data_IF_859346579979
#
_entry.id   IF_859346579979
#
_cell.length_a   1.000
_cell.length_b   1.000
_cell.length_c   1.000
_cell.angle_alpha   90.00
_cell.angle_beta   90.00
_cell.angle_gamma   90.00
#
_symmetry.space_group_name_H-M   'P 1'
#
loop_
_entity.id
_entity.type
_entity.pdbx_description
1 polymer ?
#
# COMPACT_ATOMS: atom_id res chain seq x y z
N UNK A 1 10.20 -25.98 -22.55
CA UNK A 1 10.02 -25.72 -21.29
C UNK A 1 11.20 -25.34 -21.15
N UNK A 2 11.48 -24.21 -20.19
CA UNK A 2 12.89 -23.82 -20.30
C UNK A 2 13.10 -24.55 -18.94
N UNK A 3 14.44 -24.50 -18.24
CA UNK A 3 14.62 -25.53 -16.46
C UNK A 3 15.31 -23.98 -15.76
N UNK A 4 14.81 -24.17 -14.76
CA UNK A 4 15.65 -22.74 -14.08
C UNK A 4 16.89 -22.60 -14.18
N UNK A 5 17.13 -21.50 -13.70
CA UNK A 5 18.26 -21.12 -13.94
C UNK A 5 18.92 -20.02 -12.77
N UNK A 6 20.31 -20.14 -11.83
CA UNK A 6 20.92 -19.57 -11.39
C UNK A 6 21.68 -18.44 -12.12
N UNK A 7 21.44 -17.34 -11.48
CA UNK A 7 22.60 -15.84 -11.97
C UNK A 7 22.82 -15.53 -10.28
N UNK A 8 24.34 -14.50 -11.10
CA UNK A 8 24.45 -13.87 -9.78
C UNK A 8 23.69 -12.33 -9.76
N UNK A 9 23.14 -11.77 -8.93
CA UNK A 9 22.93 -10.67 -9.15
C UNK A 9 23.79 -9.62 -9.08
N UNK A 10 23.32 -8.40 -10.09
CA UNK A 10 24.20 -7.20 -10.29
C UNK A 10 24.22 -6.36 -9.44
N UNK A 11 23.47 -6.10 -8.23
CA UNK A 11 23.50 -5.54 -7.13
C UNK A 11 24.48 -6.13 -6.08
N UNK A 12 23.91 -7.19 -5.15
CA UNK A 12 24.37 -7.82 -3.98
C UNK A 12 25.60 -8.76 -4.49
N UNK A 13 25.59 -8.95 -5.86
CA UNK A 13 26.57 -9.96 -6.01
C UNK A 13 26.16 -11.75 -5.30
N UNK A 14 24.99 -12.10 -4.76
CA UNK A 14 24.72 -13.41 -4.43
C UNK A 14 24.17 -13.76 -5.52
N UNK A 15 24.19 -15.41 -5.27
CA UNK A 15 23.36 -16.20 -6.40
C UNK A 15 21.93 -15.55 -6.09
N UNK A 16 20.84 -15.78 -7.16
CA UNK A 16 19.36 -15.77 -7.21
C UNK A 16 18.73 -17.07 -8.29
N UNK A 17 18.01 -17.99 -7.92
CA UNK A 17 17.25 -18.85 -9.09
C UNK A 17 16.42 -17.81 -9.87
N UNK A 18 16.47 -17.82 -10.82
CA UNK A 18 14.98 -17.74 -11.79
C UNK A 18 14.13 -19.27 -12.14
N UNK A 19 13.00 -19.10 -11.81
CA UNK A 19 12.64 -20.11 -12.14
C UNK A 19 11.94 -20.71 -13.38
N UNK A 20 11.38 -21.73 -14.00
CA UNK A 20 10.93 -22.07 -14.82
C UNK A 20 10.11 -21.21 -15.45
N UNK A 21 9.07 -21.17 -14.62
CA UNK A 21 7.60 -20.22 -14.52
C UNK A 21 8.15 -18.50 -14.78
N UNK A 22 9.01 -18.36 -14.17
CA UNK A 22 9.67 -16.89 -14.28
C UNK A 22 9.81 -16.54 -15.31
N UNK A 23 10.24 -17.15 -16.63
CA UNK A 23 10.57 -17.06 -18.08
C UNK A 23 8.97 -16.38 -18.24
N UNK A 24 7.99 -17.92 -18.33
CA UNK A 24 6.72 -17.22 -19.20
C UNK A 24 5.96 -15.86 -18.41
N UNK A 25 6.57 -15.63 -17.54
CA UNK A 25 6.48 -14.58 -17.20
C UNK A 25 6.82 -13.23 -17.89
N UNK A 26 7.87 -13.12 -17.74
CA UNK A 26 8.81 -12.07 -18.74
C UNK A 26 9.02 -12.21 -19.94
N UNK A 27 8.42 -13.16 -20.58
CA UNK A 27 7.53 -13.89 -22.10
C UNK A 27 6.43 -12.53 -22.22
N UNK A 28 5.42 -13.22 -21.47
CA UNK A 28 4.20 -12.39 -21.49
C UNK A 28 4.50 -10.80 -21.34
N UNK A 29 5.06 -10.76 -20.70
CA UNK A 29 5.89 -9.03 -20.19
C UNK A 29 6.33 -8.79 -21.55
N UNK A 30 6.98 -9.37 -22.79
CA UNK A 30 7.70 -8.76 -23.61
C UNK A 30 9.34 -7.62 -22.76
N UNK A 31 9.85 -8.00 -21.83
CA UNK A 31 10.67 -7.59 -20.88
C UNK A 31 12.01 -8.71 -20.96
N UNK A 32 13.33 -8.03 -21.04
CA UNK A 32 14.20 -8.98 -20.54
C UNK A 32 14.22 -9.80 -19.24
N UNK A 33 14.72 -11.06 -19.26
CA UNK A 33 14.93 -11.62 -18.21
C UNK A 33 16.15 -10.80 -16.78
N UNK A 34 15.42 -10.12 -15.78
CA UNK A 34 16.07 -9.43 -14.87
C UNK A 34 17.78 -10.21 -14.39
N UNK A 35 18.54 -9.10 -14.02
CA UNK A 35 20.53 -9.85 -13.44
C UNK A 35 19.81 -9.09 -12.12
N UNK A 36 18.77 -8.27 -11.50
CA UNK A 36 18.55 -8.19 -9.71
C UNK A 36 17.44 -9.06 -9.49
N UNK A 37 18.08 -9.34 -8.56
CA UNK A 37 17.37 -10.38 -7.19
C UNK A 37 15.89 -9.56 -6.84
N UNK A 38 15.01 -10.38 -6.37
CA UNK A 38 13.77 -9.60 -5.91
C UNK A 38 13.58 -8.62 -4.64
N UNK A 39 14.78 -9.27 -3.49
CA UNK A 39 14.83 -8.20 -2.87
C UNK A 39 15.30 -6.98 -2.36
N UNK A 40 16.59 -6.81 -4.26
CA UNK A 40 16.64 -5.36 -4.35
C UNK A 40 15.98 -4.56 -5.51
N UNK A 41 14.88 -5.50 -6.18
CA UNK A 41 13.42 -4.30 -6.17
C UNK A 41 12.73 -4.15 -5.52
N UNK A 42 12.11 -4.64 -4.11
CA UNK A 42 11.26 -4.24 -3.52
C UNK A 42 11.75 -3.48 -2.90
N UNK A 43 13.11 -3.21 -2.59
CA UNK A 43 13.92 -2.14 -1.67
C UNK A 43 14.15 -1.06 -2.39
N UNK A 44 14.38 -1.04 -4.04
CA UNK A 44 14.05 -0.20 -4.65
C UNK A 44 12.86 1.10 -4.63
N UNK A 45 11.82 -0.03 -4.65
CA UNK A 45 10.34 0.47 -4.70
C UNK A 45 9.88 1.29 -3.37
N UNK A 46 10.67 0.36 -2.21
CA UNK A 46 10.23 1.06 -1.09
C UNK A 46 10.92 2.50 -0.94
N UNK A 47 11.72 2.59 -1.41
CA UNK A 47 12.84 4.02 -1.52
C UNK A 47 11.69 5.25 -2.13
N UNK A 48 10.16 5.05 -3.23
CA UNK A 48 9.38 5.85 -3.47
C UNK A 48 8.35 5.98 -2.51
N UNK A 49 8.40 5.39 -1.25
CA UNK A 49 6.97 5.73 -0.20
C UNK A 49 7.08 6.33 0.82
N UNK A 50 7.68 7.48 1.15
CA UNK A 50 7.36 8.07 2.39
C UNK A 50 5.77 8.17 3.19
N UNK A 51 5.66 7.25 3.79
CA UNK A 51 4.31 7.02 4.78
C UNK A 51 3.65 7.88 5.66
N UNK A 52 4.92 7.74 6.70
CA UNK A 52 4.86 8.76 8.04
C UNK A 52 5.60 9.87 8.09
N UNK A 53 6.75 10.18 7.47
CA UNK A 53 7.44 10.99 7.41
C UNK A 53 7.51 12.44 7.40
N UNK A 54 6.22 13.23 8.07
CA UNK A 54 5.95 14.52 7.97
C UNK A 54 6.14 15.81 8.01
N UNK A 55 7.03 17.01 7.18
CA UNK A 55 7.51 18.00 7.04
C UNK A 55 6.62 19.19 6.99
N UNK A 56 6.97 20.04 8.18
CA UNK A 56 6.04 21.49 7.67
C UNK A 56 7.15 22.18 6.18
N UNK A 57 6.11 22.66 5.74
CA UNK A 57 6.63 23.35 4.55
C UNK A 57 5.73 24.75 4.10
N UNK A 58 5.99 25.30 3.30
CA UNK A 58 5.38 26.45 2.91
C UNK A 58 4.99 26.14 1.33
N UNK A 59 3.57 26.13 0.68
CA UNK A 59 3.50 26.07 -0.70
C UNK A 59 4.17 26.46 -1.32
N UNK A 60 4.70 26.17 -2.27
CA UNK A 60 5.35 26.91 -3.27
C UNK A 60 4.55 27.31 -4.74
N UNK A 61 3.12 27.41 -4.82
CA UNK A 61 2.58 28.06 -5.41
C UNK A 61 1.57 29.36 -4.87
N UNK A 62 1.62 29.15 -3.50
CA UNK A 62 0.70 30.24 -2.61
C UNK A 62 1.08 30.60 -1.39
N UNK A 63 2.36 30.52 -0.73
CA UNK A 63 2.75 30.55 0.32
C UNK A 63 2.58 30.12 1.73
N UNK A 64 1.38 29.38 1.20
CA UNK A 64 0.57 29.21 2.58
C UNK A 64 1.02 28.13 3.17
N UNK A 65 1.03 27.53 4.77
CA UNK A 65 1.70 26.49 5.60
C UNK A 65 1.11 25.09 5.53
N UNK A 66 1.51 24.31 5.29
CA UNK A 66 1.05 23.23 4.71
C UNK A 66 2.02 21.83 5.54
N UNK A 67 1.35 20.60 5.94
CA UNK A 67 2.18 19.29 6.40
C UNK A 67 2.66 18.69 4.86
N UNK A 68 3.48 17.75 4.66
CA UNK A 68 4.16 17.52 3.44
C UNK A 68 4.73 16.34 3.86
N UNK A 69 5.17 15.67 3.01
CA UNK A 69 5.97 14.07 2.97
C UNK A 69 7.67 14.33 2.04
N UNK A 70 7.57 15.70 1.56
CA UNK A 70 8.77 16.26 1.03
C UNK A 70 9.54 17.08 2.27
N UNK A 71 10.64 16.73 2.53
CA UNK A 71 11.95 17.35 3.19
C UNK A 71 11.90 18.72 2.79
N UNK A 72 11.84 20.39 4.09
CA UNK A 72 11.93 21.34 3.26
C UNK A 72 13.07 21.53 2.00
N UNK A 73 14.56 20.92 2.29
CA UNK A 73 15.40 20.70 1.12
C UNK A 73 15.41 20.01 0.15
N UNK A 74 14.31 19.34 -0.38
CA UNK A 74 13.96 18.64 -1.22
C UNK A 74 14.33 19.85 -2.76
N UNK A 75 14.86 18.89 -3.64
CA UNK A 75 14.99 19.33 -4.79
C UNK A 75 13.49 20.10 -5.52
N UNK A 76 12.30 19.46 -5.66
CA UNK A 76 11.02 19.36 -5.80
C UNK A 76 10.08 21.14 -5.69
N UNK A 77 9.33 21.25 -6.47
CA UNK A 77 8.42 22.06 -6.18
C UNK A 77 7.29 21.28 -5.62
N UNK A 78 6.61 22.17 -4.41
CA UNK A 78 5.71 20.95 -3.88
C UNK A 78 4.21 22.16 -3.77
N UNK A 79 3.37 21.83 -3.95
CA UNK A 79 2.16 22.40 -4.03
C UNK A 79 1.07 21.82 -3.01
N UNK A 80 0.32 22.58 -2.51
CA UNK A 80 -0.47 22.52 -1.15
C UNK A 80 -1.62 21.24 -2.60
N UNK A 81 -2.51 20.33 -1.14
CA UNK A 81 -3.27 19.72 -2.31
C UNK A 81 -4.55 20.43 -2.73
N UNK A 82 -4.84 21.33 -2.51
CA UNK A 82 -6.00 22.36 -3.47
C UNK A 82 -5.07 22.96 -4.36
N UNK A 83 -4.15 23.67 -4.50
CA UNK A 83 -3.10 24.01 -5.32
C UNK A 83 -2.60 22.77 -6.63
N UNK A 84 -2.54 21.72 -5.78
CA UNK A 84 -2.57 20.55 -6.82
C UNK A 84 -3.38 20.12 -7.84
N UNK A 85 -4.56 19.98 -6.68
CA UNK A 85 -5.98 19.85 -7.74
C UNK A 85 -6.86 20.83 -8.48
N UNK A 86 -6.20 22.62 -8.24
CA UNK A 86 -6.75 23.68 -9.05
C UNK A 86 -6.11 23.63 -10.46
N UNK A 87 -6.78 24.62 -11.62
CA UNK A 87 -6.21 24.66 -13.14
C UNK A 87 -5.32 25.99 -12.48
N UNK A 88 -4.48 25.94 -11.76
CA UNK A 88 -3.67 27.29 -11.38
C UNK A 88 -2.59 26.94 -12.59
N UNK A 89 -2.39 25.77 -12.97
CA UNK A 89 -1.39 25.26 -13.52
C UNK A 89 -1.47 24.05 -14.01
N UNK A 90 -0.87 24.10 -15.63
CA UNK A 90 -0.59 22.72 -15.95
C UNK A 90 0.78 21.70 -16.99
N UNK A 91 0.79 20.57 -16.31
CA UNK A 91 1.73 20.02 -16.50
C UNK A 91 2.22 20.26 -18.01
N UNK A 92 1.68 20.37 -18.96
CA UNK A 92 2.34 20.33 -20.29
C UNK A 92 3.17 21.66 -20.45
N UNK A 93 3.11 22.68 -19.63
CA UNK A 93 4.07 24.18 -19.38
C UNK A 93 5.10 23.85 -19.41
N UNK A 94 5.21 22.18 -18.61
CA UNK A 94 7.18 21.57 -18.73
C UNK A 94 7.29 20.22 -19.62
N UNK A 95 6.28 20.35 -20.99
CA UNK A 95 7.01 19.69 -22.17
C UNK A 95 8.09 19.55 -22.53
N UNK A 96 8.92 18.46 -22.91
CA UNK A 96 10.02 18.23 -23.24
C UNK A 96 10.12 17.77 -24.47
N UNK A 97 10.46 17.95 -25.60
CA UNK A 97 11.20 17.47 -26.67
C UNK A 97 12.23 15.84 -26.27
N UNK A 98 11.69 14.76 -26.97
CA UNK A 98 12.61 13.56 -26.98
C UNK A 98 14.00 13.61 -27.61
N UNK A 99 14.94 13.84 -27.25
CA UNK A 99 16.42 13.30 -27.85
C UNK A 99 16.86 12.04 -27.49
N UNK A 100 17.07 11.41 -29.38
CA UNK A 100 16.65 10.02 -29.60
C UNK A 100 18.22 9.27 -29.46
N UNK A 101 19.24 10.60 -29.54
CA UNK A 101 20.67 9.95 -29.25
C UNK A 101 20.83 10.15 -27.42
N UNK A 102 20.31 10.25 -26.68
CA UNK A 102 20.29 10.49 -24.78
C UNK A 102 19.94 9.37 -24.67
N UNK A 103 20.11 9.10 -23.57
CA UNK A 103 19.19 7.79 -22.64
C UNK A 103 17.85 8.49 -22.09
N UNK A 104 16.93 7.50 -22.16
CA UNK A 104 15.45 7.96 -22.35
C UNK A 104 15.61 8.10 -20.27
N UNK A 105 16.11 7.67 -19.75
CA UNK A 105 16.19 7.74 -18.24
C UNK A 105 16.65 8.97 -17.56
N UNK A 106 17.95 9.95 -18.05
CA UNK A 106 18.30 11.10 -17.91
C UNK A 106 16.67 11.75 -18.00
N UNK A 107 16.51 11.87 -19.34
CA UNK A 107 15.67 12.61 -19.81
C UNK A 107 14.67 12.83 -18.65
N UNK A 108 13.64 11.87 -18.77
CA UNK A 108 13.22 11.06 -17.49
C UNK A 108 12.99 12.13 -15.89
N UNK A 109 14.06 12.03 -15.58
CA UNK A 109 14.41 12.48 -14.62
C UNK A 109 14.81 14.11 -14.47
N UNK A 110 15.22 14.69 -15.35
CA UNK A 110 15.01 15.85 -15.79
C UNK A 110 13.56 16.88 -15.56
N UNK A 111 12.65 15.69 -16.22
CA UNK A 111 11.15 16.15 -16.07
C UNK A 111 10.68 16.07 -14.77
N UNK A 112 11.08 15.05 -13.95
CA UNK A 112 10.69 14.41 -12.91
C UNK A 112 11.11 15.90 -11.42
N UNK A 113 11.89 16.46 -11.52
CA UNK A 113 12.71 17.40 -11.28
C UNK A 113 11.70 19.18 -11.31
N UNK A 114 11.49 19.57 -12.19
CA UNK A 114 10.67 20.38 -12.93
C UNK A 114 9.06 20.61 -12.46
N UNK A 115 8.77 19.12 -12.67
CA UNK A 115 6.93 18.96 -12.70
C UNK A 115 6.72 19.48 -11.13
N UNK A 116 5.55 19.90 -10.50
CA UNK A 116 5.00 20.42 -8.83
C UNK A 116 4.91 18.98 -9.01
N UNK A 117 5.01 18.77 -7.46
CA UNK A 117 4.16 17.65 -6.72
C UNK A 117 3.56 18.03 -5.88
N UNK A 118 2.45 17.19 -5.44
CA UNK A 118 1.27 16.96 -4.28
C UNK A 118 1.99 17.02 -3.15
N UNK A 119 1.79 17.59 -1.96
CA UNK A 119 2.52 17.29 -0.50
C UNK A 119 2.23 16.42 0.13
N UNK A 120 0.82 15.50 -0.58
CA UNK A 120 0.35 14.72 0.36
C UNK A 120 0.13 13.68 0.08
N UNK A 121 -0.34 12.42 -0.04
CA UNK A 121 -1.26 11.34 -1.05
C UNK A 121 -2.20 11.06 -0.69
N UNK A 122 -3.23 12.11 -1.84
CA UNK A 122 -4.96 11.64 -1.39
C UNK A 122 -5.22 10.88 -2.19
N UNK A 123 -5.78 9.61 -2.37
CA UNK A 123 -6.34 8.92 -3.33
C UNK A 123 -7.76 8.94 -3.68
N UNK A 124 -8.14 9.17 -4.93
CA UNK A 124 -10.02 9.05 -5.35
C UNK A 124 -10.33 10.27 -4.72
N UNK A 125 -9.94 11.28 -3.95
CA UNK A 125 -11.12 12.22 -3.15
C UNK A 125 -10.80 12.81 -2.28
N UNK A 126 -10.86 13.27 -1.54
CA UNK A 126 -10.56 14.60 -0.44
C UNK A 126 -10.46 14.07 0.87
N UNK A 127 -10.10 14.54 1.66
CA UNK A 127 -10.19 14.63 3.12
C UNK A 127 -10.68 15.74 4.11
N UNK A 128 -11.64 15.70 4.80
CA UNK A 128 -12.41 16.67 5.71
C UNK A 128 -12.21 17.13 7.11
N UNK A 129 -11.35 18.35 6.99
CA UNK A 129 -10.76 18.22 8.42
C UNK A 129 -9.87 17.39 8.71
N UNK A 130 -9.10 17.65 8.46
CA UNK A 130 -7.68 16.53 8.87
C UNK A 130 -6.34 16.66 8.18
N UNK A 131 -5.34 17.49 8.81
CA UNK A 131 -3.81 17.68 8.40
C UNK A 131 -2.77 16.41 7.78
N UNK A 132 -2.79 15.96 9.22
CA UNK A 132 -1.80 14.23 9.54
C UNK A 132 -2.37 13.31 8.93
N UNK A 133 -2.86 13.22 7.41
CA UNK A 133 -3.38 12.07 6.43
C UNK A 133 -2.49 11.70 5.51
N UNK A 134 -1.88 11.38 5.39
CA UNK A 134 -1.29 10.15 4.10
C UNK A 134 -1.35 8.97 3.60
N UNK A 135 -1.19 9.32 2.38
CA UNK A 135 -1.76 7.64 1.96
C UNK A 135 -3.40 7.31 2.68
N UNK A 136 -4.06 8.06 1.47
CA UNK A 136 -5.54 8.49 2.34
C UNK A 136 -6.41 8.88 1.70
N UNK A 137 -7.63 8.70 1.47
CA UNK A 137 -8.95 9.79 0.83
C UNK A 137 -9.90 9.13 1.69
N UNK A 138 -11.37 9.77 1.25
CA UNK A 138 -12.67 10.07 1.95
C UNK A 138 -12.85 10.11 2.91
N UNK A 139 -12.01 10.53 3.86
CA UNK A 139 -11.45 10.32 5.48
C UNK A 139 -12.30 12.21 5.67
N UNK A 140 -12.85 12.03 7.09
CA UNK A 140 -13.63 13.01 7.94
C UNK A 140 -13.53 13.08 8.97
N UNK A 141 -13.01 14.06 9.73
CA UNK A 141 -12.31 14.72 11.01
C UNK A 141 -11.46 13.69 11.72
N UNK A 142 -10.55 13.09 10.93
CA UNK A 142 -9.57 11.99 11.53
C UNK A 142 -8.04 12.72 11.50
N UNK A 143 -7.50 12.38 12.52
CA UNK A 143 -6.30 12.45 12.87
C UNK A 143 -4.86 12.13 12.92
N UNK A 144 -3.51 11.96 12.58
CA UNK A 144 -2.95 11.37 12.36
C UNK A 144 -3.27 9.68 12.06
N UNK A 145 -3.35 9.51 11.15
CA UNK A 145 -3.93 8.19 10.33
C UNK A 145 -3.28 7.80 9.07
N UNK A 146 -2.82 7.10 8.88
CA UNK A 146 -2.09 6.03 7.86
C UNK A 146 -2.82 4.99 7.11
N UNK A 147 -2.59 5.29 5.35
CA UNK A 147 -2.96 3.87 4.53
C UNK A 147 -4.08 3.47 4.83
N UNK A 148 -5.51 4.87 4.75
CA UNK A 148 -6.43 4.76 5.28
C UNK A 148 -7.99 5.51 4.08
N UNK A 149 -8.90 4.76 4.53
CA UNK A 149 -10.21 5.68 3.81
C UNK A 149 -11.73 5.38 3.33
N UNK A 150 -12.38 6.13 3.64
CA UNK A 150 -13.62 6.42 3.86
C UNK A 150 -13.80 6.19 5.36
N UNK A 151 -13.56 7.01 6.22
CA UNK A 151 -13.28 7.06 7.79
C UNK A 151 -13.79 8.27 8.25
N UNK A 152 -14.51 8.31 9.43
CA UNK A 152 -14.68 9.63 10.45
C UNK A 152 -14.66 8.99 11.40
N UNK A 153 -14.23 10.38 12.23
CA UNK A 153 -14.10 10.67 13.25
C UNK A 153 -12.97 9.49 14.09
N UNK A 154 -12.03 9.18 13.76
CA UNK A 154 -10.75 8.52 13.17
C UNK A 154 -9.24 8.94 13.57
N UNK A 155 -8.83 8.44 14.79
CA UNK A 155 -7.28 8.94 15.23
C UNK A 155 -6.22 7.87 15.47
N UNK A 156 -5.07 7.96 15.09
CA UNK A 156 -4.26 7.54 15.91
C UNK A 156 -3.64 6.15 14.97
N UNK A 157 -4.33 5.42 14.11
CA UNK A 157 -5.00 4.45 13.35
C UNK A 157 -4.42 4.11 11.67
N UNK A 158 -3.90 2.93 11.22
CA UNK A 158 -3.20 2.71 10.15
C UNK A 158 -4.19 1.50 9.88
N UNK A 159 -4.59 1.60 8.28
CA UNK A 159 -5.34 0.74 7.60
C UNK A 159 -6.84 0.75 7.70
N UNK A 160 -7.57 1.82 8.27
CA UNK A 160 -8.95 1.39 8.67
C UNK A 160 -9.78 1.65 7.59
N UNK A 161 -10.78 0.89 7.23
CA UNK A 161 -11.65 1.31 6.20
C UNK A 161 -13.26 1.03 6.97
N UNK A 162 -13.50 2.29 6.00
CA UNK A 162 -15.61 2.66 6.99
C UNK A 162 -15.68 2.21 8.13
N UNK A 163 -14.94 2.96 8.82
CA UNK A 163 -14.72 3.03 10.29
C UNK A 163 -15.03 4.21 10.83
N UNK A 164 -16.12 4.06 11.96
CA UNK A 164 -16.55 5.66 12.56
C UNK A 164 -16.01 5.60 14.08
N UNK A 165 -15.57 6.49 14.75
CA UNK A 165 -15.38 7.25 16.08
C UNK A 165 -14.36 5.69 16.76
N UNK A 166 -13.08 5.89 16.30
CA UNK A 166 -12.27 4.61 16.22
C UNK A 166 -10.27 5.85 16.88
N UNK A 167 -9.93 5.00 17.73
CA UNK A 167 -8.59 5.14 18.47
C UNK A 167 -7.80 3.97 18.46
N UNK A 168 -6.47 4.17 18.06
CA UNK A 168 -5.19 3.25 18.24
C UNK A 168 -5.53 2.12 17.76
N UNK A 169 -5.68 1.97 16.84
CA UNK A 169 -6.37 0.72 16.08
C UNK A 169 -5.36 0.55 14.63
N UNK A 170 -4.88 -1.17 14.31
CA UNK A 170 -4.06 -1.35 13.25
C UNK A 170 -5.09 -2.14 12.42
N UNK A 171 -5.78 -2.00 11.25
CA UNK A 171 -6.38 -2.80 10.18
C UNK A 171 -7.86 -3.43 11.24
N UNK A 172 -9.03 -2.33 10.61
CA UNK A 172 -10.55 -2.90 10.87
C UNK A 172 -11.13 -2.28 9.46
N UNK A 173 -12.38 -3.14 9.22
CA UNK A 173 -12.93 -2.93 8.38
C UNK A 173 -14.29 -2.61 9.24
N UNK A 174 -15.26 -1.76 9.08
CA UNK A 174 -16.48 -1.66 9.46
C UNK A 174 -16.65 -1.60 10.99
N UNK A 175 -16.03 -0.81 11.95
CA UNK A 175 -16.25 -0.94 13.38
C UNK A 175 -17.30 0.66 14.04
N UNK A 176 -17.98 0.51 14.85
CA UNK A 176 -18.60 1.40 15.38
C UNK A 176 -18.34 1.95 16.73
N UNK A 177 -17.08 1.38 17.27
CA UNK A 177 -15.97 2.35 18.83
C UNK A 177 -15.40 0.99 18.99
N UNK A 178 -14.14 1.32 19.48
CA UNK A 178 -13.25 0.49 19.91
C UNK A 178 -11.83 1.21 20.26
N UNK A 179 -10.80 0.64 21.01
CA UNK A 179 -9.86 0.90 21.59
C UNK A 179 -8.96 -0.29 21.98
N UNK A 180 -7.54 -0.39 21.17
CA UNK A 180 -6.50 -1.78 21.00
C UNK A 180 -7.43 -2.48 20.43
N UNK A 181 -7.55 -2.49 19.32
CA UNK A 181 -8.42 -3.60 18.52
C UNK A 181 -7.57 -3.83 16.93
N UNK A 182 -6.74 -4.97 16.84
CA UNK A 182 -5.50 -5.37 16.04
C UNK A 182 -5.87 -6.34 15.07
N UNK A 183 -7.22 -6.92 14.93
CA UNK A 183 -7.82 -7.23 13.63
C UNK A 183 -8.98 -7.86 13.79
N UNK A 184 -10.19 -6.81 13.53
CA UNK A 184 -11.45 -6.88 13.72
C UNK A 184 -12.49 -6.74 12.65
N UNK A 185 -13.28 -7.91 11.93
CA UNK A 185 -14.26 -7.34 10.94
C UNK A 185 -15.35 -7.29 11.24
N UNK A 186 -16.10 -6.70 10.33
CA UNK A 186 -18.04 -6.48 10.57
C UNK A 186 -18.05 -6.67 12.35
N UNK A 187 -18.07 -5.65 13.13
CA UNK A 187 -18.09 -6.34 14.37
C UNK A 187 -18.49 -4.93 14.80
N UNK A 188 -19.14 -4.76 16.36
CA UNK A 188 -19.83 -3.91 17.18
C UNK A 188 -19.59 -3.96 18.77
N UNK A 189 -19.01 -2.55 19.50
CA UNK A 189 -19.29 -3.10 20.90
C UNK A 189 -18.10 -3.81 21.53
N UNK A 190 -16.12 -4.00 20.90
CA UNK A 190 -15.62 -4.61 20.80
C UNK A 190 -14.68 -3.59 21.21
N UNK A 191 -13.81 -4.25 22.68
CA UNK A 191 -12.27 -3.77 22.88
C UNK A 191 -11.81 -4.68 23.31
N UNK A 192 -10.15 -4.34 22.90
CA UNK A 192 -8.84 -5.51 23.65
C UNK A 192 -9.58 -6.86 23.34
N UNK A 193 -9.21 -7.09 21.97
CA UNK A 193 -9.52 -7.86 20.73
C UNK A 193 -9.01 -8.28 19.59
N UNK A 194 -8.33 -9.17 19.63
CA UNK A 194 -7.54 -9.54 18.45
C UNK A 194 -7.98 -10.82 17.36
N UNK A 195 -7.81 -10.74 16.09
CA UNK A 195 -8.16 -11.81 15.47
C UNK A 195 -9.82 -12.46 15.51
N UNK A 196 -10.77 -11.74 15.60
CA UNK A 196 -12.09 -11.78 15.22
C UNK A 196 -12.90 -11.21 14.05
N UNK A 197 -13.83 -11.90 13.95
CA UNK A 197 -14.85 -11.57 13.39
C UNK A 197 -16.22 -12.00 13.35
N UNK A 198 -17.03 -10.75 13.13
CA UNK A 198 -18.42 -11.41 13.01
C UNK A 198 -19.39 -10.90 14.72
N UNK A 199 -18.26 -10.12 15.59
CA UNK A 199 -18.17 -10.67 16.68
C UNK A 199 -19.22 -9.11 17.40
N UNK A 200 -20.34 -8.98 18.19
CA UNK A 200 -21.15 -8.61 19.16
C UNK A 200 -20.75 -8.34 20.57
N UNK A 201 -20.88 -6.69 21.14
CA UNK A 201 -21.08 -6.67 22.46
C UNK A 201 -19.83 -7.73 23.12
N UNK A 202 -18.66 -7.93 22.99
CA UNK A 202 -17.80 -8.55 23.35
C UNK A 202 -16.22 -8.00 23.70
N UNK A 203 -15.86 -8.63 24.17
CA UNK A 203 -14.35 -8.08 25.12
C UNK A 203 -13.62 -9.04 25.12
N UNK A 204 -12.63 -8.58 25.92
CA UNK A 204 -11.02 -9.81 25.76
C UNK A 204 -10.98 -11.24 24.70
N UNK A 205 -11.04 -10.56 23.75
CA UNK A 205 -11.18 -11.75 22.36
C UNK A 205 -10.08 -12.33 21.94
N UNK A 206 -9.69 -13.22 21.50
CA UNK A 206 -8.78 -14.20 20.66
C UNK A 206 -8.91 -15.05 20.19
N UNK A 207 -8.64 -14.78 18.62
CA UNK A 207 -8.61 -15.74 17.64
C UNK A 207 -10.33 -16.70 17.43
N UNK A 208 -11.47 -15.45 17.66
CA UNK A 208 -13.01 -16.07 18.17
C UNK A 208 -13.50 -15.50 16.87
N UNK A 209 -14.93 -16.15 16.35
CA UNK A 209 -15.59 -15.81 15.32
C UNK A 209 -17.06 -16.20 15.75
N UNK A 210 -18.05 -15.29 15.23
CA UNK A 210 -19.39 -15.34 15.95
C UNK A 210 -19.30 -15.41 17.09
N UNK A 211 -19.25 -14.40 17.82
CA UNK A 211 -19.65 -14.41 19.19
C UNK A 211 -20.14 -13.20 19.31
N UNK A 212 -21.38 -13.08 20.69
CA UNK A 212 -22.42 -12.28 20.76
C UNK A 212 -22.31 -12.39 22.44
N UNK A 213 -22.12 -11.12 23.55
CA UNK A 213 -21.61 -11.02 24.35
C UNK A 213 -20.81 -11.68 25.49
N UNK A 214 -19.73 -12.10 25.01
CA UNK A 214 -18.56 -12.92 25.60
C UNK A 214 -17.20 -12.23 26.21
N UNK A 215 -16.98 -12.48 27.17
CA UNK A 215 -15.64 -12.18 27.74
C UNK A 215 -14.53 -12.91 28.27
N UNK A 216 -13.23 -12.60 27.53
CA UNK A 216 -11.87 -13.43 28.17
C UNK A 216 -11.97 -14.25 27.43
N UNK A 217 -12.69 -14.75 26.07
CA UNK A 217 -12.77 -15.84 25.40
C UNK A 217 -11.66 -16.52 23.93
N UNK A 218 -11.25 -17.25 23.89
CA UNK A 218 -10.42 -17.88 22.84
C UNK A 218 -10.56 -18.65 22.72
N UNK A 219 -10.38 -19.11 21.16
CA UNK A 219 -10.33 -19.79 20.00
C UNK A 219 -12.05 -20.21 20.30
N UNK A 220 -13.05 -19.46 20.38
CA UNK A 220 -14.26 -20.11 20.22
C UNK A 220 -14.82 -19.73 19.08
N UNK A 221 -16.25 -20.25 18.90
CA UNK A 221 -16.51 -20.45 17.59
C UNK A 221 -18.22 -20.36 17.63
N UNK A 222 -19.08 -19.59 17.11
CA UNK A 222 -20.61 -19.45 17.57
C UNK A 222 -21.07 -19.44 19.06
N UNK A 223 -20.92 -18.83 19.69
CA UNK A 223 -21.08 -19.14 21.53
C UNK A 223 -21.68 -17.71 21.79
N UNK A 224 -22.29 -17.28 22.65
CA UNK A 224 -22.85 -16.12 23.45
C UNK A 224 -22.76 -16.40 24.99
N UNK A 225 -23.22 -15.51 25.73
CA UNK A 225 -22.91 -15.54 26.99
C UNK A 225 -21.81 -16.54 27.71
N UNK A 226 -20.82 -16.23 27.21
CA UNK A 226 -19.50 -17.08 27.30
C UNK A 226 -18.77 -16.30 28.21
N UNK A 227 -17.74 -16.25 29.82
CA UNK A 227 -16.68 -15.83 30.45
C UNK A 227 -15.33 -16.92 30.67
N UNK A 228 -14.51 -16.66 29.97
CA UNK A 228 -13.40 -16.96 30.08
C UNK A 228 -13.39 -18.88 29.70
N UNK A 229 -14.04 -18.51 28.46
CA UNK A 229 -14.45 -19.96 27.88
C UNK A 229 -15.79 -21.10 28.13
N UNK A 230 -16.35 -20.95 29.61
CA UNK A 230 -17.29 -21.38 30.40
C UNK A 230 -18.66 -20.58 29.72
N UNK A 231 -19.90 -21.48 29.21
CA UNK A 231 -21.23 -20.81 29.13
C UNK A 231 -21.61 -20.46 30.87
N UNK A 232 -22.12 -19.22 30.86
CA UNK A 232 -23.44 -18.55 31.72
C UNK A 232 -24.42 -18.70 31.08
N UNK A 233 -25.07 -18.44 32.79
CA UNK A 233 -26.77 -17.40 32.21
C UNK A 233 -27.02 -16.39 32.07
N UNK A 234 -27.45 -16.01 31.30
CA UNK A 234 -27.33 -14.57 30.78
C UNK A 234 -27.56 -13.57 31.99
N UNK A 235 -28.23 -13.37 33.25
CA UNK A 235 -27.38 -12.65 34.22
C UNK A 235 -26.60 -12.69 34.70
N UNK A 236 -26.10 -14.12 35.09
CA UNK A 236 -24.68 -14.06 35.92
C UNK A 236 -23.76 -13.73 35.29
N UNK A 237 -23.47 -13.58 33.44
CA UNK A 237 -22.80 -13.05 32.75
C UNK A 237 -22.94 -11.58 32.67
N UNK A 238 -23.91 -10.91 33.20
CA UNK A 238 -23.70 -9.43 33.17
C UNK A 238 -23.75 -9.20 34.30
N UNK A 239 -23.97 -9.53 35.25
CA UNK A 239 -23.45 -9.51 36.58
C UNK A 239 -21.96 -9.43 36.61
N UNK A 240 -21.31 -10.60 36.16
CA UNK A 240 -19.62 -10.44 36.53
C UNK A 240 -19.14 -9.46 35.57
N UNK A 241 -19.44 -9.22 34.24
CA UNK A 241 -18.80 -8.14 33.32
C UNK A 241 -18.96 -6.88 33.40
N UNK A 242 -20.46 -6.39 34.39
CA UNK A 242 -20.53 -5.67 34.70
C UNK A 242 -19.46 -4.97 36.05
N UNK A 243 -19.23 -6.18 36.47
CA UNK A 243 -18.10 -5.99 37.58
C UNK A 243 -16.51 -5.54 37.25
N UNK A 244 -16.46 -5.43 36.10
CA UNK A 244 -15.14 -5.40 35.51
C UNK A 244 -15.13 -4.47 34.84
N UNK A 245 -16.42 -4.04 34.07
CA UNK A 245 -16.13 -2.72 32.59
C UNK A 245 -16.62 -1.36 33.68
N UNK A 246 -15.73 -0.39 33.26
CA UNK A 246 -16.02 0.89 33.96
C UNK A 246 -15.18 1.21 34.60
N UNK A 247 -14.13 0.43 34.99
CA UNK A 247 -12.74 1.19 36.08
C UNK A 247 -11.59 0.69 35.10
N UNK A 248 -10.27 1.73 35.23
CA UNK A 248 -9.58 1.38 34.50
C UNK A 248 -8.22 0.18 34.92
N UNK A 249 -7.96 0.30 36.18
CA UNK A 249 -7.43 -0.71 37.33
C UNK A 249 -8.00 -2.16 36.80
N UNK A 250 -9.26 -2.18 36.77
CA UNK A 250 -9.95 -3.69 36.08
C UNK A 250 -10.04 -4.14 35.17
N UNK A 251 -10.38 -3.27 34.19
CA UNK A 251 -10.04 -3.04 33.10
C UNK A 251 -8.44 -4.03 32.73
N UNK A 252 -6.88 -2.52 32.81
CA UNK A 252 -5.94 -3.32 32.87
C UNK A 252 -4.94 -4.41 33.96
N UNK A 253 -5.78 -4.57 35.15
CA UNK A 253 -5.88 -6.42 35.82
C UNK A 253 -6.20 -7.19 34.71
N UNK A 254 -7.73 -7.20 34.40
CA UNK A 254 -7.95 -8.36 34.00
C UNK A 254 -7.59 -8.42 32.26
N UNK A 255 -6.44 -7.41 31.86
CA UNK A 255 -5.95 -8.03 30.60
C UNK A 255 -5.04 -8.61 31.16
N UNK A 256 -3.99 -8.38 32.14
CA UNK A 256 -2.88 -9.23 32.28
C UNK A 256 -2.96 -10.51 32.44
N UNK A 257 -4.21 -10.49 33.18
CA UNK A 257 -4.98 -12.08 33.20
C UNK A 257 -4.92 -12.99 32.09
N UNK A 258 -5.97 -11.68 31.30
CA UNK A 258 -6.09 -12.62 30.07
C UNK A 258 -5.19 -13.31 29.02
N UNK A 259 -4.08 -11.72 29.25
CA UNK A 259 -2.77 -12.61 28.27
C UNK A 259 -2.15 -13.84 29.04
N UNK A 260 -2.07 -14.30 30.21
CA UNK A 260 -2.16 -15.23 30.87
C UNK A 260 -2.51 -16.39 30.35
N UNK A 261 -3.97 -16.34 30.20
CA UNK A 261 -4.92 -17.22 30.36
C UNK A 261 -4.95 -17.76 29.07
N UNK A 262 -4.64 -16.54 27.92
CA UNK A 262 -4.23 -16.96 26.00
C UNK A 262 -3.44 -17.64 25.82
N UNK A 263 -1.81 -17.50 27.06
CA UNK A 263 -1.13 -18.36 26.38
C UNK A 263 -0.76 -20.32 26.57
N UNK A 264 -2.07 -20.37 27.55
CA UNK A 264 -2.54 -21.55 28.09
C UNK A 264 -3.25 -22.00 26.66
N UNK A 265 -3.20 -21.40 25.78
CA UNK A 265 -4.53 -22.26 24.38
C UNK A 265 -3.50 -22.19 23.20
N UNK A 266 -3.23 -23.76 22.21
CA UNK A 266 -2.83 -23.72 21.52
C UNK A 266 -2.63 -22.50 20.00
N UNK A 267 -2.06 -21.92 19.88
CA UNK A 267 -1.74 -20.53 19.12
C UNK A 267 -1.85 -21.52 17.75
N UNK A 268 -2.79 -20.88 16.31
CA UNK A 268 -2.38 -21.21 15.21
C UNK A 268 -1.04 -20.74 15.08
N UNK A 269 0.02 -21.90 13.71
CA UNK A 269 0.85 -21.34 13.70
C UNK A 269 0.41 -19.92 12.58
N UNK A 270 -0.65 -20.56 11.86
CA UNK A 270 -1.09 -19.61 10.76
C UNK A 270 -2.83 -19.59 10.61
N UNK A 271 -3.23 -18.26 10.83
CA UNK A 271 -4.60 -17.42 10.82
C UNK A 271 -5.29 -17.68 9.41
N UNK A 272 -4.60 -17.89 8.01
CA UNK A 272 -5.10 -17.84 6.90
C UNK A 272 -6.39 -18.50 5.98
N UNK A 273 -6.76 -17.69 5.70
CA UNK A 273 -8.22 -17.93 4.91
C UNK A 273 -8.03 -18.15 3.18
N UNK A 274 -7.22 -18.81 2.63
CA UNK A 274 -7.28 -19.50 1.24
C UNK A 274 -5.57 -19.27 1.14
N UNK A 275 -5.23 -20.45 0.42
CA UNK A 275 -3.60 -20.76 0.79
C UNK A 275 -2.74 -21.15 -0.39
N UNK A 276 -2.25 -22.05 -0.19
CA UNK A 276 -0.61 -21.82 0.53
C UNK A 276 -0.01 -22.85 -0.16
N UNK A 277 1.56 -22.08 -0.49
CA UNK A 277 1.94 -22.02 -2.19
C UNK A 277 1.27 -20.96 -2.63
N UNK A 278 0.46 -20.00 -1.76
CA UNK A 278 0.83 -18.61 -1.05
C UNK A 278 1.90 -18.99 0.33
N UNK A 279 1.64 -17.51 0.82
CA UNK A 279 1.73 -17.61 2.22
C UNK A 279 1.46 -16.27 2.93
N UNK A 280 1.28 -16.38 4.16
CA UNK A 280 0.54 -15.17 4.35
C UNK A 280 0.80 -14.41 5.73
N UNK A 281 -0.06 -13.87 6.72
CA UNK A 281 -1.42 -14.09 6.57
C UNK A 281 -2.33 -12.27 7.45
N UNK A 282 -3.86 -12.37 6.75
CA UNK A 282 -4.69 -13.35 7.14
C UNK A 282 -5.33 -13.92 5.92
N UNK A 283 -4.64 -13.85 4.69
CA UNK A 283 -4.94 -14.31 3.23
C UNK A 283 -6.09 -14.70 2.99
N UNK A 284 -7.05 -13.68 2.54
CA UNK A 284 -8.57 -13.97 1.49
C UNK A 284 -8.21 -13.86 0.10
N UNK A 285 -7.25 -14.46 -0.13
CA UNK A 285 -6.53 -14.31 -1.63
C UNK A 285 -5.22 -15.76 -1.71
N UNK A 286 -5.56 -15.89 -3.47
CA UNK A 286 -4.23 -16.93 -2.72
C UNK A 286 -3.89 -16.92 -4.68
N UNK A 287 -2.25 -17.78 -4.71
CA UNK A 287 -1.96 -18.31 -6.06
C UNK A 287 -0.72 -18.20 -6.11
N UNK A 288 0.24 -19.32 -5.75
CA UNK A 288 1.81 -19.10 -5.74
C UNK A 288 3.04 -17.78 -5.44
N UNK A 289 1.92 -16.87 -5.11
CA UNK A 289 2.58 -15.62 -5.01
C UNK A 289 4.42 -15.23 -5.06
N UNK A 290 4.46 -14.62 -3.93
CA UNK A 290 5.90 -15.33 -3.42
C UNK A 290 5.66 -15.02 -1.65
N UNK A 291 5.05 -14.38 -1.17
CA UNK A 291 3.66 -14.90 0.04
C UNK A 291 4.07 -13.70 1.54
N UNK A 292 3.65 -12.62 1.36
CA UNK A 292 3.69 -11.54 2.70
C UNK A 292 2.38 -10.88 2.73
N UNK A 293 1.18 -11.81 3.31
CA UNK A 293 0.27 -11.27 3.88
C UNK A 293 -1.19 -10.43 3.26
N UNK A 294 -2.22 -10.41 4.26
CA UNK A 294 -3.76 -10.01 4.01
C UNK A 294 -3.69 -8.76 2.88
N UNK A 295 -4.66 -9.06 1.76
CA UNK A 295 -4.83 -8.17 0.87
C UNK A 295 -6.20 -7.44 0.68
N UNK A 296 -7.55 -7.85 -0.13
CA UNK A 296 -7.85 -8.66 -1.14
C UNK A 296 -7.54 -8.84 -2.28
N UNK A 297 -6.92 -10.05 -3.01
CA UNK A 297 -6.84 -9.80 -4.29
C UNK A 297 -6.18 -11.15 -4.32
N UNK A 298 -5.28 -11.31 -5.66
CA UNK A 298 -4.43 -12.52 -5.72
C UNK A 298 -3.56 -12.82 -7.18
N UNK A 299 -2.67 -13.09 -7.09
CA UNK A 299 -1.21 -13.44 -8.49
C UNK A 299 -0.55 -12.28 -8.89
N UNK A 300 0.91 -12.33 -9.14
CA UNK A 300 1.71 -13.25 -9.56
C UNK A 300 1.93 -14.08 -8.35
N UNK A 301 2.95 -13.57 -7.51
CA UNK A 301 3.42 -12.19 -7.24
C UNK A 301 4.37 -12.08 -5.96
N UNK A 302 5.47 -11.63 -5.77
CA UNK A 302 7.14 -12.09 -5.31
C UNK A 302 7.93 -10.73 -4.47
N UNK A 303 7.74 -10.18 -4.17
CA UNK A 303 7.06 -10.19 -2.41
C UNK A 303 6.15 -9.23 -1.95
N UNK A 304 5.30 -8.17 -2.89
CA UNK A 304 4.36 -7.22 -2.65
C UNK A 304 4.60 -6.71 -1.41
N UNK A 305 3.82 -6.00 -0.25
CA UNK A 305 2.29 -6.15 -0.06
C UNK A 305 1.59 -4.46 0.37
N UNK A 306 0.34 -3.97 0.41
CA UNK A 306 -0.66 -3.79 0.38
C UNK A 306 -1.66 -3.01 -0.03
N UNK A 307 -2.14 -3.31 -1.43
CA UNK A 307 -3.03 -4.73 -1.74
C UNK A 307 -4.37 -5.14 -1.42
N UNK A 308 -5.67 -4.27 -2.29
CA UNK A 308 -6.53 -4.95 -2.29
C UNK A 308 -6.86 -4.87 -3.60
N UNK A 309 -6.07 -5.22 -4.59
CA UNK A 309 -5.68 -5.13 -5.74
C UNK A 309 -4.72 -5.66 -6.25
N UNK A 310 -4.43 -7.13 -7.22
CA UNK A 310 -3.51 -7.34 -7.90
C UNK A 310 -3.48 -8.31 -9.13
N UNK A 311 -3.04 -8.37 -10.03
CA UNK A 311 -2.92 -10.17 -11.11
C UNK A 311 -1.10 -10.03 -11.69
N UNK A 312 -1.16 -10.87 -11.89
CA UNK A 312 0.48 -11.67 -12.38
C UNK A 312 1.18 -10.44 -12.39
N UNK A 313 1.81 -10.22 -11.37
CA UNK A 313 3.23 -9.11 -11.65
C UNK A 313 4.27 -9.25 -10.31
N UNK A 314 5.46 -8.41 -10.56
CA UNK A 314 6.60 -8.57 -9.67
C UNK A 314 7.29 -7.07 -9.35
N UNK A 315 6.66 -6.24 -8.22
CA UNK A 315 6.07 -7.00 -7.17
C UNK A 315 5.53 -5.57 -6.13
N UNK A 316 4.43 -5.55 -5.49
CA UNK A 316 3.73 -4.51 -5.20
C UNK A 316 3.61 -3.58 -4.02
N UNK A 317 3.87 -2.78 -3.15
CA UNK A 317 3.65 -2.28 -1.91
C UNK A 317 2.60 -1.50 -1.75
N UNK A 318 1.84 -1.80 -2.28
CA UNK A 318 0.34 -1.17 -2.57
C UNK A 318 -0.44 -0.15 -1.88
N UNK A 319 -1.34 0.30 -2.49
CA UNK A 319 -2.92 0.20 -2.50
C UNK A 319 -3.70 -0.01 -3.59
N UNK A 320 -4.28 -0.20 -4.56
CA UNK A 320 -4.74 -0.19 -5.74
C UNK A 320 -6.03 -0.31 -6.01
N UNK A 321 -6.93 -0.36 -6.90
CA UNK A 321 -7.99 -0.42 -7.29
C UNK A 321 -8.01 -1.05 -8.54
N UNK A 322 -7.85 -2.74 -9.52
CA UNK A 322 -7.05 -2.60 -10.67
C UNK A 322 -6.59 -4.16 -10.92
N UNK A 323 -6.29 -5.03 -12.02
CA UNK A 323 -4.79 -5.03 -12.19
C UNK A 323 -4.35 -5.53 -13.63
N UNK A 324 -4.07 -6.35 -13.49
CA UNK A 324 -3.01 -6.99 -14.75
C UNK A 324 -2.06 -5.97 -15.27
N UNK A 325 -0.97 -6.38 -15.48
CA UNK A 325 -0.03 -7.79 -15.35
C UNK A 325 1.63 -7.13 -14.83
N UNK A 326 1.68 -6.14 -14.18
CA UNK A 326 3.40 -5.48 -14.22
C UNK A 326 3.91 -4.71 -13.30
N UNK A 327 5.38 -4.49 -13.48
CA UNK A 327 6.48 -4.62 -12.91
C UNK A 327 6.75 -3.01 -12.45
N UNK A 328 6.85 -2.49 -11.55
CA UNK A 328 6.48 -2.76 -10.19
C UNK A 328 6.17 -1.67 -9.52
N UNK A 329 4.97 -1.84 -8.62
CA UNK A 329 4.06 -0.63 -8.14
C UNK A 329 3.57 0.19 -6.65
N UNK A 330 3.61 1.11 -6.23
CA UNK A 330 2.97 1.33 -5.21
C UNK A 330 1.99 2.04 -5.57
N UNK A 331 0.45 1.80 -5.70
CA UNK A 331 -0.76 1.77 -5.97
C UNK A 331 -1.06 2.68 -7.47
N UNK A 332 -2.72 2.70 -7.56
CA UNK A 332 -2.95 2.47 -8.34
C UNK A 332 -4.57 2.40 -8.63
N UNK A 333 -5.41 2.67 -9.12
CA UNK A 333 -7.36 2.37 -9.85
C UNK A 333 -7.70 2.52 -11.27
N UNK A 334 -8.49 1.46 -11.56
CA UNK A 334 -8.19 0.99 -13.06
C UNK A 334 -7.48 1.19 -14.27
N UNK A 335 -7.10 0.15 -14.60
CA UNK A 335 -5.49 -0.70 -14.95
C UNK A 335 -5.45 -1.65 -16.21
N UNK A 336 -4.56 -2.07 -16.34
CA UNK A 336 -3.92 -3.18 -17.43
C UNK A 336 -2.94 -1.84 -18.33
N UNK A 337 -1.57 -1.77 -18.73
CA UNK A 337 -0.74 -3.10 -18.41
C UNK A 337 0.51 -2.69 -18.67
N UNK A 338 1.27 -1.90 -17.26
CA UNK A 338 2.73 -1.22 -17.13
C UNK A 338 3.26 -1.02 -15.87
N UNK A 339 4.63 -0.73 -16.64
CA UNK A 339 6.08 -0.68 -15.48
C UNK A 339 6.05 0.35 -16.15
N UNK A 340 7.02 0.90 -14.71
CA UNK A 340 6.76 0.87 -12.75
C UNK A 340 6.45 1.83 -12.71
N UNK A 341 5.89 1.69 -11.49
CA UNK A 341 4.72 3.23 -11.04
C UNK A 341 4.94 3.23 -9.39
N UNK A 342 4.64 4.45 -9.12
CA UNK A 342 3.70 4.64 -7.87
C UNK A 342 2.26 5.17 -8.16
N UNK A 343 1.70 5.80 -7.22
CA UNK A 343 -0.19 5.79 -7.96
C UNK A 343 -0.34 5.90 -9.17
N UNK A 344 -1.42 5.98 -9.70
CA UNK A 344 -2.18 6.74 -11.47
C UNK A 344 -3.45 5.80 -11.00
N UNK A 345 -4.59 6.66 -11.05
CA UNK A 345 -6.28 6.49 -10.87
C UNK A 345 -6.67 7.39 -11.84
N UNK A 346 -7.00 6.83 -13.44
CA UNK A 346 -7.45 6.13 -13.96
C UNK A 346 -6.59 5.68 -15.49
N UNK A 347 -6.15 4.56 -15.93
CA UNK A 347 -5.30 4.13 -16.54
C UNK A 347 -5.66 3.19 -18.05
N UNK A 348 -5.07 3.26 -19.19
CA UNK A 348 -4.57 2.41 -19.69
C UNK A 348 -3.53 2.18 -20.01
N UNK A 349 -2.31 1.20 -20.17
CA UNK A 349 -1.23 1.60 -20.44
C UNK A 349 -0.28 2.38 -20.55
N UNK A 350 0.46 2.81 -19.18
CA UNK A 350 1.28 4.04 -18.63
C UNK A 350 2.48 3.28 -18.63
N UNK A 351 3.58 2.99 -19.49
CA UNK A 351 4.84 3.07 -19.27
C UNK A 351 5.51 3.83 -18.34
N UNK A 352 6.43 3.81 -17.13
CA UNK A 352 7.05 4.53 -15.68
C UNK A 352 6.08 5.76 -15.37
N UNK A 353 5.43 5.61 -14.10
CA UNK A 353 4.97 7.06 -13.51
C UNK A 353 5.18 7.06 -11.94
N UNK A 354 4.96 8.53 -11.73
CA UNK A 354 3.90 8.69 -10.75
C UNK A 354 3.93 10.63 -10.95
N UNK A 355 2.64 11.27 -10.78
CA UNK A 355 1.36 10.52 -10.08
C UNK A 355 0.13 11.33 -11.30
N UNK A 356 -0.63 10.12 -11.94
CA UNK A 356 -1.48 10.38 -12.78
C UNK A 356 -3.34 10.07 -12.61
N UNK A 357 -4.31 11.15 -12.90
CA UNK A 357 -5.46 10.94 -12.20
C UNK A 357 -6.50 10.83 -13.88
N UNK A 358 -5.56 10.57 -14.70
CA UNK A 358 -6.66 9.35 -16.53
C UNK A 358 -5.52 9.46 -17.11
N UNK A 359 -6.10 8.62 -17.56
CA UNK A 359 -4.96 8.47 -19.22
C UNK A 359 -5.38 7.03 -19.98
N UNK A 360 -4.65 6.41 -21.06
CA UNK A 360 -4.95 5.89 -22.28
C UNK A 360 -3.66 5.77 -23.29
N UNK A 361 -2.65 4.37 -23.07
CA UNK A 361 -1.79 4.20 -23.85
C UNK A 361 -0.67 5.70 -23.85
N UNK A 362 0.44 5.05 -23.22
CA UNK A 362 1.48 6.54 -23.09
C UNK A 362 2.93 5.80 -22.56
N UNK A 363 3.99 6.58 -22.11
CA UNK A 363 5.35 6.02 -21.54
C UNK A 363 5.97 7.39 -21.49
N UNK A 364 6.84 7.29 -19.81
CA UNK A 364 7.19 8.40 -19.22
C UNK A 364 6.23 9.64 -18.67
N UNK A 365 5.32 9.20 -17.21
CA UNK A 365 4.71 9.97 -17.27
C UNK A 365 4.60 10.81 -15.57
N UNK A 366 3.87 12.19 -15.76
CA UNK A 366 3.94 12.60 -14.11
C UNK A 366 2.91 14.12 -14.58
N UNK A 367 2.16 13.79 -13.86
CA UNK A 367 0.88 14.62 -13.40
C UNK A 367 -0.35 14.72 -14.41
N UNK A 368 -0.69 14.19 -15.31
CA UNK A 368 -1.83 14.55 -16.42
C UNK A 368 -3.10 14.49 -15.86
N UNK A 369 -3.92 14.72 -16.17
CA UNK A 369 -5.28 14.67 -15.45
C UNK A 369 -6.54 14.09 -16.75
N UNK A 370 -5.88 13.63 -17.72
CA UNK A 370 -6.92 13.02 -18.98
C UNK A 370 -6.35 13.27 -20.27
N UNK A 371 -5.40 11.49 -21.08
CA UNK A 371 -4.45 11.87 -21.41
C UNK A 371 -4.20 10.73 -22.46
N UNK A 372 -3.57 10.58 -23.66
CA UNK A 372 -3.24 9.59 -24.82
C UNK A 372 -2.00 10.15 -25.74
N UNK A 373 -1.25 9.18 -25.84
CA UNK A 373 0.01 9.12 -26.80
C UNK A 373 1.11 10.49 -26.50
N UNK A 374 1.31 10.08 -25.80
CA UNK A 374 2.42 11.24 -24.86
C UNK A 374 3.73 10.83 -24.63
N UNK A 375 4.62 11.71 -25.06
CA UNK A 375 6.15 11.38 -23.90
C UNK A 375 6.92 13.14 -23.67
N UNK A 376 7.43 12.41 -22.33
CA UNK A 376 7.72 13.70 -21.71
C UNK A 376 7.74 15.25 -21.81
N UNK A 377 5.94 14.42 -21.29
CA UNK A 377 4.81 15.26 -21.36
C UNK A 377 4.44 16.45 -22.72
N UNK A 378 5.35 16.21 -23.64
CA UNK A 378 4.29 16.16 -24.99
C UNK A 378 3.78 15.32 -25.48
N UNK A 379 2.96 16.10 -26.78
CA UNK A 379 1.58 14.96 -27.19
C UNK A 379 1.69 14.92 -28.73
N UNK A 380 2.08 13.73 -29.12
CA UNK A 380 2.26 13.09 -30.89
C UNK A 380 1.16 12.29 -31.16
N UNK A 381 1.27 12.94 -32.75
CA UNK A 381 0.59 11.64 -33.37
C UNK A 381 0.14 10.14 -33.08
N UNK A 382 -0.80 9.28 -33.19
CA UNK A 382 -0.58 8.11 -33.04
C UNK A 382 0.43 6.91 -34.03
N UNK A 383 0.67 7.53 -35.25
CA UNK A 383 1.56 6.79 -35.72
C UNK A 383 3.16 7.16 -35.11
N UNK A 384 3.37 8.06 -35.24
CA UNK A 384 4.60 9.09 -34.30
C UNK A 384 5.06 8.89 -33.46
N UNK A 385 3.67 8.82 -32.28
CA UNK A 385 4.13 8.01 -31.16
C UNK A 385 4.28 6.10 -30.83
N UNK A 386 4.18 5.67 -31.80
CA UNK A 386 4.18 4.43 -31.61
C UNK A 386 5.78 4.13 -31.78
N UNK A 387 6.38 4.73 -33.25
CA UNK A 387 7.78 4.71 -33.73
C UNK A 387 9.00 5.17 -32.68
N UNK A 388 8.16 6.30 -31.81
CA UNK A 388 9.13 6.82 -30.91
C UNK A 388 9.63 5.91 -29.63
N UNK A 389 8.08 5.27 -28.97
CA UNK A 389 8.03 4.35 -28.03
C UNK A 389 8.76 3.23 -28.24
N UNK A 390 8.49 2.44 -29.88
CA UNK A 390 9.05 1.41 -29.92
C UNK A 390 10.67 1.32 -30.21
N UNK A 391 10.93 2.70 -30.44
CA UNK A 391 12.45 3.21 -30.42
C UNK A 391 12.96 3.13 -29.08
N UNK A 392 11.87 3.50 -27.71
CA UNK A 392 12.42 3.97 -26.63
C UNK A 392 12.91 2.87 -25.67
N UNK A 393 11.36 2.09 -26.17
CA UNK A 393 11.68 0.77 -25.35
C UNK A 393 12.76 -0.35 -26.17
N UNK A 394 13.52 -0.61 -27.42
CA UNK A 394 14.31 -0.64 -27.91
C UNK A 394 15.79 0.04 -27.66
N UNK A 395 15.55 0.87 -26.70
CA UNK A 395 17.23 1.81 -26.04
C UNK A 395 17.29 1.16 -24.64
N UNK A 396 15.86 0.83 -24.31
CA UNK A 396 15.85 0.16 -22.40
C UNK A 396 16.12 -1.31 -22.36
N UNK A 397 15.68 -2.07 -23.88
CA UNK A 397 15.76 -3.48 -23.86
C UNK A 397 17.83 -3.19 -23.44
N UNK A 398 18.13 -2.82 -24.87
CA UNK A 398 19.59 -2.68 -24.65
C UNK A 398 20.33 -1.74 -23.90
N UNK A 399 19.86 -1.21 -22.87
CA UNK A 399 20.53 -1.28 -21.43
C UNK A 399 20.30 -1.81 -20.30
N UNK A 400 19.32 -2.90 -20.58
CA UNK A 400 19.20 -3.98 -19.38
C UNK A 400 17.90 -3.02 -18.60
N UNK A 401 17.49 -2.13 -19.00
CA UNK A 401 16.44 -0.85 -17.97
C UNK A 401 15.25 -1.26 -17.49
N UNK A 402 15.14 -1.67 -19.03
CA UNK A 402 13.34 -1.86 -19.37
C UNK A 402 13.03 -3.44 -18.62
N UNK A 403 11.74 -3.35 -17.83
CA UNK A 403 11.40 -4.06 -17.19
C UNK A 403 11.57 -3.56 -15.72
N UNK A 404 12.80 -3.27 -15.50
CA UNK A 404 13.25 -2.40 -14.03
C UNK A 404 12.52 -0.75 -13.24
N UNK A 405 12.39 -0.93 -12.00
CA UNK A 405 11.93 0.51 -11.60
C UNK A 405 12.48 1.71 -11.60
N UNK A 406 12.32 2.90 -11.54
CA UNK A 406 12.94 4.13 -11.18
C UNK A 406 15.11 3.62 -10.85
N UNK A 407 15.70 4.32 -11.25
CA UNK A 407 16.81 4.03 -10.38
C UNK A 407 16.59 5.03 -9.00
N UNK A 408 18.00 4.21 -8.40
CA UNK A 408 17.91 5.01 -6.86
C UNK A 408 18.32 6.43 -7.07
N UNK A 409 19.03 7.06 -7.71
CA UNK A 409 19.24 8.41 -7.76
C UNK A 409 18.04 9.23 -8.89
N UNK A 410 16.73 8.40 -8.61
CA UNK A 410 15.25 9.36 -8.66
C UNK A 410 14.61 9.29 -7.97
N UNK A 411 14.73 8.29 -7.08
CA UNK A 411 14.19 8.36 -5.77
C UNK A 411 13.82 9.74 -4.88
N UNK A 412 12.76 10.27 -4.41
CA UNK A 412 12.08 11.31 -3.90
C UNK A 412 12.51 11.75 -2.46
N UNK A 413 12.80 10.71 -1.80
CA UNK A 413 13.12 10.78 -0.39
C UNK A 413 14.33 9.61 0.09
N UNK A 414 14.92 10.13 1.08
CA UNK A 414 16.21 9.96 2.33
C UNK A 414 15.66 8.48 2.41
N UNK A 415 16.36 7.52 2.78
CA UNK A 415 15.72 5.36 3.42
C UNK A 415 15.19 6.23 4.66
N UNK A 416 15.56 6.59 5.19
CA UNK A 416 15.16 7.09 6.73
C UNK A 416 13.88 7.45 6.59
N UNK A 417 13.33 8.21 5.37
CA UNK A 417 12.02 9.03 5.52
C UNK A 417 10.99 7.64 5.23
N UNK A 418 11.42 6.54 4.35
CA UNK A 418 10.72 5.80 3.59
C UNK A 418 10.36 4.44 4.56
N UNK A 419 9.14 3.56 4.05
CA UNK A 419 8.82 2.28 4.79
C UNK A 419 10.12 1.20 4.36
N UNK A 420 11.07 1.61 3.64
CA UNK A 420 12.39 0.67 3.55
C UNK A 420 12.77 0.83 4.82
N UNK A 421 12.95 1.37 5.67
CA UNK A 421 13.60 1.08 7.01
C UNK A 421 13.08 0.59 7.61
N UNK A 422 11.31 0.83 7.69
CA UNK A 422 10.70 -0.25 8.86
C UNK A 422 10.77 -1.94 8.25
N UNK A 423 11.08 -2.02 7.03
CA UNK A 423 10.98 -3.19 6.57
C UNK A 423 12.27 -3.97 6.98
N UNK A 424 13.83 -3.26 6.29
CA UNK A 424 15.03 -3.33 6.44
C UNK A 424 16.07 -2.23 7.20
N UNK A 425 16.07 -2.55 8.15
CA UNK A 425 16.34 -1.65 9.12
C UNK A 425 18.07 -1.85 9.17
N UNK A 426 18.58 -0.53 8.87
CA UNK A 426 20.38 -0.86 9.51
C UNK A 426 21.02 -1.01 10.51
N UNK A 427 21.69 -2.16 10.25
CA UNK A 427 22.34 -2.38 11.49
C UNK A 427 23.76 -1.01 11.92
N UNK A 428 23.79 -0.62 12.96
CA UNK A 428 24.29 0.49 13.39
C UNK A 428 25.58 -0.60 13.71
#
# INVERSE_FOLDING_TARGET
MNQSQTKICQNCKTDFTIESDDFVFYEKMQVPVPNICGYCRIKQIMMFRNETTLYKRNCDLCAESMISMYNPNSPYTVYCNDCYKSDKWDAKNYAKDYDKIRPFMEQMKELLLIVPKQTLFISGGTNVKGEYQNFSGFNKKCYFVFNTGYTENCSYSRGLRYCRDVLDSYFAEQLEKSYECINAQNSYGICYSQNISNCLNSQFLFNCNNLQSCFGCVNLRNKNYHFLNKPLEKKEYIDKVSGILGSYDKIEKFWREFRDFKSNFSQRQNNNIKTVDSDGEYLLQSKNCHYCFEMINGEDCKFNFFTKSIKDSRDNVGYGYDCELNLATVAVGYSNKVIGSFSSHHCVNIEYCFDVERADDCFGCDGLRNAKCRILNKEYGKNEYKILRDQIVGQLKKSGQYGLYFPLEMAPFAYNETVALNMFPISN
#
